data_IF_498649249449
#
_entry.id   IF_498649249449
#
_cell.length_a   1.000
_cell.length_b   1.000
_cell.length_c   1.000
_cell.angle_alpha   90.00
_cell.angle_beta   90.00
_cell.angle_gamma   90.00
#
_symmetry.space_group_name_H-M   'P 1'
#
loop_
_entity.id
_entity.type
_entity.pdbx_description
1 polymer ?
#
# COMPACT_ATOMS: atom_id res chain seq x y z
N UNK A 1 -7.90 5.85 25.65
CA UNK A 1 -6.88 4.71 25.36
C UNK A 1 -6.63 3.64 26.43
N UNK A 2 -6.82 2.69 26.27
CA UNK A 2 -6.94 1.46 26.82
C UNK A 2 -5.58 0.70 27.56
N UNK A 3 -5.29 0.23 28.27
CA UNK A 3 -4.19 -0.86 29.14
C UNK A 3 -4.00 -1.77 28.69
N UNK A 4 -3.35 -2.48 28.74
CA UNK A 4 -2.73 -3.91 28.45
C UNK A 4 -3.63 -4.70 29.83
N UNK A 5 -3.60 -4.33 30.86
CA UNK A 5 -4.11 -4.60 31.87
C UNK A 5 -5.76 -4.72 31.89
N UNK A 6 -6.24 -3.56 31.42
CA UNK A 6 -7.78 -3.20 31.11
C UNK A 6 -7.78 -4.28 29.53
N UNK A 7 -7.30 -5.16 28.51
CA UNK A 7 -7.28 -5.47 27.54
C UNK A 7 -7.38 -7.56 27.77
N UNK A 8 -5.97 -7.56 28.79
CA UNK A 8 -6.27 -9.09 29.43
C UNK A 8 -7.44 -9.16 30.29
N UNK A 9 -7.98 -7.76 31.29
CA UNK A 9 -9.55 -8.11 31.86
C UNK A 9 -10.33 -8.25 31.15
N UNK A 10 -10.65 -7.63 30.10
CA UNK A 10 -11.75 -7.97 28.62
C UNK A 10 -11.79 -8.90 28.80
N UNK A 11 -10.72 -9.58 28.11
CA UNK A 11 -10.48 -11.28 27.26
C UNK A 11 -10.69 -12.26 28.66
N UNK A 12 -10.25 -11.99 30.06
CA UNK A 12 -10.53 -13.07 31.08
C UNK A 12 -11.99 -12.96 30.94
N UNK A 13 -12.83 -12.08 31.03
CA UNK A 13 -14.15 -11.73 31.07
C UNK A 13 -14.57 -12.52 29.78
N UNK A 14 -14.38 -12.13 28.77
CA UNK A 14 -14.32 -12.95 27.54
C UNK A 14 -14.31 -14.56 27.46
N UNK A 15 -12.92 -15.09 27.76
CA UNK A 15 -12.55 -16.51 28.18
C UNK A 15 -13.10 -17.03 28.90
N UNK A 16 -13.30 -17.05 30.63
CA UNK A 16 -13.68 -17.51 31.86
C UNK A 16 -15.06 -17.09 31.81
N UNK A 17 -15.74 -15.91 31.79
CA UNK A 17 -16.94 -15.44 32.06
C UNK A 17 -16.50 -15.52 33.64
N UNK A 18 -17.59 -15.59 34.76
CA UNK A 18 -17.61 -16.03 36.27
C UNK A 18 -16.86 -17.41 37.04
N UNK A 19 -16.24 -17.92 36.11
CA UNK A 19 -15.50 -18.94 36.48
C UNK A 19 -14.51 -18.64 37.97
N UNK A 20 -14.70 -19.74 38.98
CA UNK A 20 -13.87 -19.35 39.93
C UNK A 20 -12.54 -19.15 39.46
N UNK A 21 -11.35 -18.56 39.96
CA UNK A 21 -10.19 -18.07 39.83
C UNK A 21 -8.98 -19.10 39.50
N UNK A 22 -9.57 -20.57 40.45
CA UNK A 22 -8.79 -21.48 40.42
C UNK A 22 -9.10 -22.76 38.81
N UNK A 23 -10.28 -22.43 38.44
CA UNK A 23 -11.01 -23.02 37.19
C UNK A 23 -10.43 -21.98 35.68
N UNK A 24 -10.25 -20.99 36.41
CA UNK A 24 -10.16 -20.32 34.90
C UNK A 24 -8.76 -19.92 34.44
N UNK A 25 -8.75 -20.02 32.98
CA UNK A 25 -7.64 -20.23 31.94
C UNK A 25 -7.17 -18.76 31.98
N UNK A 26 -5.64 -19.24 31.81
CA UNK A 26 -4.48 -18.14 31.83
C UNK A 26 -5.04 -17.41 30.38
N UNK A 27 -4.91 -16.18 30.17
CA UNK A 27 -5.04 -15.44 28.74
C UNK A 27 -3.78 -14.97 28.49
N UNK A 28 -3.44 -15.49 27.52
CA UNK A 28 -1.90 -15.61 26.61
C UNK A 28 -1.89 -13.82 26.25
N UNK A 29 -1.10 -13.14 25.57
CA UNK A 29 -1.40 -11.82 25.01
C UNK A 29 0.01 -11.71 23.80
N UNK A 30 -0.42 -11.08 23.06
CA UNK A 30 0.82 -10.45 22.32
C UNK A 30 0.36 -8.66 21.82
N UNK A 31 1.31 -7.93 21.98
CA UNK A 31 1.43 -6.89 21.76
C UNK A 31 1.45 -6.03 20.06
N UNK A 32 0.27 -5.40 19.56
CA UNK A 32 0.74 -4.99 18.14
C UNK A 32 0.64 -3.49 18.43
N UNK A 33 1.03 -2.62 16.95
CA UNK A 33 0.67 -1.17 17.14
C UNK A 33 -0.43 -1.01 17.13
N UNK A 34 -1.78 -1.76 17.16
CA UNK A 34 -3.11 -1.07 17.09
C UNK A 34 -3.85 -1.89 18.22
N UNK A 35 -3.22 -2.67 19.30
CA UNK A 35 -3.70 -3.46 20.58
C UNK A 35 -3.10 -4.79 20.50
N UNK A 36 -4.09 -5.83 21.07
CA UNK A 36 -3.59 -6.86 21.53
C UNK A 36 -4.34 -7.77 20.66
N UNK A 37 -3.78 -9.04 20.68
CA UNK A 37 -3.98 -10.29 20.24
C UNK A 37 -3.86 -11.23 21.65
N UNK A 38 -5.39 -11.88 22.22
CA UNK A 38 -5.47 -12.54 23.31
C UNK A 38 -5.98 -13.76 23.07
N UNK A 39 -5.71 -14.62 23.66
CA UNK A 39 -5.96 -16.30 23.47
C UNK A 39 -5.62 -16.82 24.99
N UNK A 40 -6.44 -17.90 25.32
CA UNK A 40 -6.47 -19.03 26.22
C UNK A 40 -5.20 -19.60 26.06
N UNK A 41 -4.73 -19.84 27.01
CA UNK A 41 -3.99 -21.10 27.40
C UNK A 41 -4.55 -22.23 27.31
N UNK A 42 -3.28 -23.25 26.37
CA UNK A 42 -4.06 -24.66 25.69
C UNK A 42 -4.18 -25.63 27.15
N UNK A 43 -5.33 -26.08 26.86
CA UNK A 43 -5.37 -26.94 28.32
C UNK A 43 -3.78 -28.44 28.14
N UNK A 44 -3.56 -28.85 29.43
CA UNK A 44 -1.97 -29.89 29.07
C UNK A 44 -2.90 -30.93 28.59
N UNK A 45 -1.76 -31.38 28.00
CA UNK A 45 -2.05 -32.58 27.27
C UNK A 45 -2.52 -33.77 28.32
N UNK A 46 -3.58 -34.69 27.95
CA UNK A 46 -3.02 -35.18 29.17
C UNK A 46 -2.86 -37.04 28.09
N UNK A 47 -2.00 -37.25 28.63
CA UNK A 47 -1.70 -39.12 28.29
C UNK A 47 -2.24 -40.15 29.27
N UNK A 48 -2.98 -40.76 28.85
CA UNK A 48 -3.40 -41.91 28.86
C UNK A 48 -1.78 -42.82 29.64
N UNK A 49 -1.81 -43.24 31.12
CA UNK A 49 -1.05 -43.28 32.04
C UNK A 49 -1.08 -44.96 32.12
N UNK A 50 -1.88 -45.48 31.03
CA UNK A 50 -2.07 -46.94 30.96
C UNK A 50 -1.43 -47.72 29.42
N UNK A 51 -2.02 -46.79 28.61
CA UNK A 51 -1.34 -46.97 26.95
C UNK A 51 -0.36 -46.11 26.32
N UNK A 52 0.21 -44.99 26.96
CA UNK A 52 0.79 -44.14 26.70
C UNK A 52 0.43 -42.96 25.53
N UNK A 53 -0.93 -43.28 25.03
CA UNK A 53 -1.80 -42.71 23.75
C UNK A 53 -1.83 -41.55 24.54
N UNK A 54 -1.82 -40.45 23.97
CA UNK A 54 -2.24 -39.01 24.08
C UNK A 54 -3.89 -39.13 23.44
N UNK A 55 -4.23 -38.13 24.52
CA UNK A 55 -6.32 -38.27 24.95
C UNK A 55 -6.06 -37.42 23.44
N UNK A 56 -6.52 -36.53 22.61
CA UNK A 56 -7.01 -35.68 21.54
C UNK A 56 -7.56 -34.60 22.45
N UNK A 57 -7.48 -33.34 22.73
CA UNK A 57 -7.76 -32.10 22.75
C UNK A 57 -9.39 -32.40 23.32
N UNK A 58 -10.12 -31.88 24.01
CA UNK A 58 -11.79 -32.02 23.93
C UNK A 58 -12.06 -30.90 23.41
N UNK A 59 -11.26 -29.79 23.13
CA UNK A 59 -11.49 -28.29 22.07
C UNK A 59 -10.68 -28.18 21.00
N UNK A 60 -10.84 -28.12 19.66
CA UNK A 60 -10.59 -28.37 18.86
C UNK A 60 -10.29 -26.41 18.16
N UNK A 61 -9.03 -26.00 18.29
CA UNK A 61 -9.06 -24.57 17.98
C UNK A 61 -9.56 -23.38 18.53
N UNK A 62 -9.23 -23.26 19.97
CA UNK A 62 -9.53 -21.82 20.55
C UNK A 62 -9.53 -21.16 20.00
N UNK A 63 -10.95 -20.08 19.89
CA UNK A 63 -10.91 -18.43 19.15
C UNK A 63 -9.61 -17.89 19.75
N UNK A 64 -9.02 -16.53 19.30
CA UNK A 64 -8.58 -15.62 19.89
C UNK A 64 -9.45 -14.14 19.67
N UNK A 65 -8.87 -13.01 20.38
CA UNK A 65 -9.64 -11.50 20.45
C UNK A 65 -8.44 -10.76 20.13
N UNK A 66 -9.16 -9.59 19.45
CA UNK A 66 -8.32 -8.37 19.86
C UNK A 66 -8.66 -7.60 20.31
N UNK A 67 -8.32 -6.74 21.09
CA UNK A 67 -8.45 -5.60 22.10
C UNK A 67 -7.97 -4.48 21.37
N UNK A 68 -9.05 -3.55 21.09
CA UNK A 68 -8.54 -2.47 20.01
C UNK A 68 -8.20 -1.20 21.23
N UNK A 69 -6.49 -0.60 21.16
CA UNK A 69 -6.11 0.38 22.09
C UNK A 69 -6.69 1.57 22.02
N UNK A 70 -7.52 2.11 21.12
CA UNK A 70 -7.99 3.34 20.79
C UNK A 70 -9.53 3.40 21.63
N UNK A 71 -10.37 2.41 21.18
CA UNK A 71 -11.50 2.09 21.61
C UNK A 71 -11.59 1.23 22.76
N UNK A 72 -10.92 0.04 23.50
CA UNK A 72 -11.27 -0.57 24.66
C UNK A 72 -12.22 -2.43 23.40
N UNK A 73 -12.47 -1.96 22.63
CA UNK A 73 -13.24 -2.78 21.86
C UNK A 73 -12.98 -4.31 21.93
N UNK A 74 -13.56 -5.59 22.34
CA UNK A 74 -12.93 -6.76 21.99
C UNK A 74 -14.05 -7.24 21.39
N UNK A 75 -13.03 -7.99 20.39
CA UNK A 75 -13.35 -8.41 19.07
C UNK A 75 -13.03 -10.24 18.74
N UNK A 76 -13.63 -10.99 18.79
CA UNK A 76 -13.25 -12.44 18.32
C UNK A 76 -13.12 -12.69 16.95
N UNK A 77 -12.11 -13.29 17.19
CA UNK A 77 -11.46 -13.92 15.95
C UNK A 77 -11.08 -15.37 15.54
N UNK A 78 -11.06 -16.11 14.42
CA UNK A 78 -10.45 -17.23 14.25
C UNK A 78 -9.55 -17.92 14.81
N UNK A 79 -9.07 -19.23 15.13
CA UNK A 79 -7.99 -19.67 15.83
C UNK A 79 -6.90 -19.97 14.40
N UNK A 80 -6.39 -19.19 14.39
CA UNK A 80 -4.89 -18.83 13.51
C UNK A 80 -4.23 -18.00 13.87
N UNK A 81 -2.83 -18.69 13.34
CA UNK A 81 -1.11 -17.65 14.31
C UNK A 81 -1.20 -16.52 13.65
N UNK A 82 -0.91 -15.73 15.69
CA UNK A 82 -1.15 -14.68 15.74
C UNK A 82 -0.80 -13.25 15.04
N UNK A 83 0.17 -13.43 13.81
CA UNK A 83 0.22 -12.77 13.24
C UNK A 83 -0.61 -12.24 12.10
N UNK A 84 -1.53 -13.51 11.69
CA UNK A 84 -2.30 -14.10 10.91
C UNK A 84 -3.35 -13.04 11.53
N UNK A 85 -3.99 -13.32 12.82
CA UNK A 85 -5.08 -12.37 13.54
C UNK A 85 -4.73 -11.01 13.59
N UNK A 86 -3.46 -10.32 13.71
CA UNK A 86 -3.52 -8.89 13.76
C UNK A 86 -3.14 -8.52 12.00
N UNK A 87 -2.69 -9.59 10.71
CA UNK A 87 -3.38 -8.73 9.34
C UNK A 87 -4.29 -8.29 9.21
N UNK A 88 -5.65 -9.96 9.62
CA UNK A 88 -7.17 -9.93 9.47
C UNK A 88 -7.64 -8.54 10.46
N UNK A 89 -6.99 -8.35 11.59
CA UNK A 89 -7.27 -7.32 12.57
C UNK A 89 -7.08 -5.23 12.01
N UNK A 90 -5.91 -5.91 11.18
CA UNK A 90 -5.01 -4.71 10.51
C UNK A 90 -6.79 -4.26 9.00
N UNK A 91 -6.33 -5.38 8.00
CA UNK A 91 -8.10 -5.47 7.21
C UNK A 91 -9.04 -5.31 7.78
N UNK A 92 -9.59 -5.57 9.13
CA UNK A 92 -10.67 -4.77 9.15
C UNK A 92 -10.89 -3.82 9.48
N UNK A 93 -9.62 -2.92 10.42
CA UNK A 93 -9.70 -1.67 10.47
C UNK A 93 -10.01 -0.73 9.23
N UNK A 94 -8.97 -1.24 7.95
CA UNK A 94 -9.71 -0.62 6.61
C UNK A 94 -10.59 -0.50 6.21
N UNK A 95 -11.05 -1.93 6.50
CA UNK A 95 -12.40 -2.37 6.30
C UNK A 95 -13.72 -2.37 6.86
N UNK A 96 -13.40 -1.40 7.91
CA UNK A 96 -13.85 -1.52 8.85
C UNK A 96 -16.05 -2.07 9.33
N UNK A 97 -16.79 -1.52 8.06
CA UNK A 97 -17.53 -1.63 7.73
C UNK A 97 -17.84 -2.56 6.47
N UNK A 98 -17.31 -3.64 5.77
CA UNK A 98 -17.28 -4.47 5.15
C UNK A 98 -18.34 -5.48 5.44
N UNK A 99 -19.60 -5.23 4.69
CA UNK A 99 -20.66 -5.84 4.32
C UNK A 99 -20.66 -6.80 3.78
N UNK A 100 -20.29 -8.02 3.95
CA UNK A 100 -20.58 -8.78 2.50
C UNK A 100 -22.41 -8.90 1.97
N UNK A 101 -23.41 -8.46 2.53
CA UNK A 101 -24.44 -8.30 2.02
C UNK A 101 -24.57 -6.67 0.78
N UNK A 102 -23.66 -5.87 1.19
CA UNK A 102 -23.94 -4.80 0.32
C UNK A 102 -22.83 -4.76 -0.81
N UNK A 103 -23.35 -4.30 -1.67
CA UNK A 103 -22.27 -4.44 -2.96
C UNK A 103 -20.66 -3.47 -2.64
N UNK A 104 -19.73 -3.97 -3.43
CA UNK A 104 -18.26 -2.99 -3.05
C UNK A 104 -18.74 -1.49 -3.53
N UNK A 105 -17.89 -0.84 -2.95
CA UNK A 105 -18.30 1.01 -2.83
C UNK A 105 -17.19 1.36 -2.66
N UNK A 106 -16.20 2.10 -3.18
CA UNK A 106 -14.76 3.10 -3.17
C UNK A 106 -15.39 4.31 -2.22
N UNK A 107 -14.42 4.56 -1.20
CA UNK A 107 -14.39 6.27 -1.09
C UNK A 107 -15.03 7.49 -1.12
N UNK A 108 -15.10 8.33 -0.49
CA UNK A 108 -15.38 9.25 -0.67
C UNK A 108 -14.44 10.33 -1.79
N UNK A 109 -12.84 9.73 -1.22
CA UNK A 109 -11.42 10.57 -2.13
C UNK A 109 -11.39 11.55 -1.20
N UNK A 110 -11.63 13.22 -1.14
CA UNK A 110 -10.81 13.79 -0.16
C UNK A 110 -11.63 15.28 -1.06
N UNK A 111 -11.67 16.42 -0.38
CA UNK A 111 -11.50 17.60 -1.05
C UNK A 111 -10.25 17.97 -0.88
N UNK A 112 -9.98 19.41 -2.05
CA UNK A 112 -8.42 20.20 -1.71
C UNK A 112 -9.76 21.39 -2.00
N UNK A 113 -8.85 22.63 -1.90
CA UNK A 113 -9.12 24.07 -1.85
C UNK A 113 -7.78 25.13 -1.94
N UNK A 114 -7.80 25.43 -3.14
CA UNK A 114 -6.76 26.46 -3.17
C UNK A 114 -7.55 27.57 -3.43
N UNK A 115 -5.91 28.74 -2.36
CA UNK A 115 -6.66 29.98 -2.07
C UNK A 115 -5.23 30.25 -2.87
N UNK A 116 -5.66 31.63 -3.92
CA UNK A 116 -4.85 32.35 -4.78
C UNK A 116 -5.82 33.64 -5.38
N UNK A 117 -4.52 34.42 -5.62
CA UNK A 117 -5.10 36.05 -5.92
C UNK A 117 -5.12 36.25 -7.57
N UNK A 118 -6.29 36.78 -7.82
CA UNK A 118 -6.95 36.47 -9.37
C UNK A 118 -5.96 37.97 -9.86
N UNK A 119 -6.31 38.29 -10.78
CA UNK A 119 -5.49 38.98 -12.02
C UNK A 119 -5.80 40.69 -11.60
N UNK A 120 -6.78 40.68 -10.37
CA UNK A 120 -7.01 41.94 -10.07
C UNK A 120 -5.91 41.96 -8.53
N UNK A 121 -5.35 40.81 -8.22
CA UNK A 121 -4.56 40.77 -6.84
C UNK A 121 -5.49 40.39 -5.62
N UNK A 122 -7.00 40.63 -5.81
CA UNK A 122 -8.22 39.34 -5.04
C UNK A 122 -8.15 38.43 -4.63
N UNK A 123 -8.12 37.72 -3.04
CA UNK A 123 -7.80 36.69 -2.93
C UNK A 123 -9.65 36.15 -3.26
N UNK A 124 -8.95 34.62 -4.07
CA UNK A 124 -10.11 33.73 -4.43
C UNK A 124 -10.04 32.38 -4.48
N UNK A 125 -10.88 31.31 -4.16
CA UNK A 125 -10.46 30.55 -3.99
C UNK A 125 -11.22 29.14 -4.96
N UNK A 126 -10.54 28.18 -5.26
CA UNK A 126 -11.02 27.24 -6.10
C UNK A 126 -11.24 25.46 -5.05
N UNK A 127 -12.40 24.96 -5.09
CA UNK A 127 -12.79 23.84 -4.35
C UNK A 127 -12.78 22.96 -5.49
N UNK A 128 -12.06 21.76 -5.40
CA UNK A 128 -12.50 20.42 -5.88
C UNK A 128 -12.24 18.94 -5.35
N UNK A 129 -13.28 18.16 -5.52
CA UNK A 129 -13.19 16.93 -4.96
C UNK A 129 -12.44 15.71 -5.70
N UNK A 130 -11.70 14.67 -5.25
CA UNK A 130 -11.22 13.66 -5.72
C UNK A 130 -12.27 12.66 -6.70
N UNK A 131 -11.83 12.69 -7.85
CA UNK A 131 -12.72 11.87 -8.80
C UNK A 131 -11.93 10.49 -9.14
N UNK A 132 -12.53 9.36 -9.36
CA UNK A 132 -11.88 7.67 -9.43
C UNK A 132 -10.65 7.58 -10.96
N UNK A 133 -9.46 7.15 -10.40
CA UNK A 133 -8.82 7.29 -11.33
C UNK A 133 -8.09 8.46 -11.84
N UNK A 134 -8.27 9.73 -11.47
CA UNK A 134 -7.57 10.78 -11.76
C UNK A 134 -6.87 11.69 -10.92
N UNK A 135 -5.93 12.05 -11.36
CA UNK A 135 -4.84 12.94 -10.33
C UNK A 135 -5.66 13.28 -8.75
N UNK A 136 -4.91 13.63 -7.94
CA UNK A 136 -4.90 14.21 -6.85
C UNK A 136 -6.18 15.87 -6.65
N UNK A 137 -7.54 16.10 -6.42
CA UNK A 137 -8.02 17.56 -6.41
C UNK A 137 -7.11 18.37 -6.48
N UNK A 138 -6.00 18.32 -5.73
CA UNK A 138 -5.01 19.43 -5.52
C UNK A 138 -4.08 19.96 -6.89
N UNK A 139 -4.12 18.53 -7.02
CA UNK A 139 -2.83 18.90 -8.39
C UNK A 139 -3.91 19.51 -9.59
N UNK A 140 -5.26 18.59 -9.48
CA UNK A 140 -6.07 19.23 -10.82
C UNK A 140 -6.49 20.63 -10.79
N UNK A 141 -6.72 21.18 -9.49
CA UNK A 141 -7.16 22.90 -9.24
C UNK A 141 -6.05 23.29 -9.57
N UNK A 142 -4.82 22.83 -9.14
CA UNK A 142 -3.12 23.48 -9.49
C UNK A 142 -3.45 24.14 -11.25
N UNK A 143 -3.36 22.76 -11.92
CA UNK A 143 -3.71 22.47 -13.31
C UNK A 143 -4.54 23.41 -13.97
N UNK A 144 -6.15 23.31 -13.13
CA UNK A 144 -6.48 24.48 -13.64
C UNK A 144 -6.28 25.85 -13.83
N UNK A 145 -6.01 26.56 -12.45
CA UNK A 145 -5.23 27.59 -12.14
C UNK A 145 -4.31 28.13 -13.14
N UNK A 146 -3.20 26.94 -13.12
CA UNK A 146 -2.35 27.54 -14.79
C UNK A 146 -2.85 27.82 -15.93
N UNK A 147 -3.43 26.91 -16.46
CA UNK A 147 -4.66 27.05 -17.52
C UNK A 147 -5.35 28.66 -17.65
N UNK A 148 -5.83 29.10 -16.38
CA UNK A 148 -6.50 30.46 -16.19
C UNK A 148 -5.18 31.33 -16.37
N UNK A 149 -4.21 30.92 -16.41
CA UNK A 149 -2.73 32.17 -16.14
C UNK A 149 -2.66 32.35 -14.65
N UNK A 150 -2.99 31.70 -13.74
CA UNK A 150 -2.78 32.38 -12.77
C UNK A 150 -0.91 31.78 -12.33
N UNK A 151 -0.11 32.46 -11.45
CA UNK A 151 1.29 32.20 -11.25
C UNK A 151 1.56 31.25 -10.17
N UNK A 152 1.94 30.66 -9.85
CA UNK A 152 2.60 29.46 -8.83
C UNK A 152 2.57 30.57 -7.62
N UNK A 153 3.55 31.38 -7.36
CA UNK A 153 3.35 32.43 -6.33
C UNK A 153 2.23 33.14 -6.19
N UNK A 154 1.34 33.44 -6.98
CA UNK A 154 0.29 34.02 -6.35
C UNK A 154 -0.58 33.06 -5.98
N UNK A 155 -0.32 31.21 -5.75
CA UNK A 155 -1.13 30.60 -5.07
C UNK A 155 -1.24 30.93 -3.23
N UNK A 156 -1.77 31.40 -2.86
CA UNK A 156 -1.70 31.26 -1.06
C UNK A 156 -1.33 30.02 -0.08
N UNK A 157 -2.34 29.16 -0.64
CA UNK A 157 -2.76 27.87 0.19
C UNK A 157 -3.38 27.18 -0.31
N UNK A 158 -2.71 25.45 -0.22
CA UNK A 158 -3.56 24.44 0.15
C UNK A 158 -4.28 23.88 1.24
N UNK A 159 -5.58 23.39 1.70
CA UNK A 159 -6.21 23.07 2.12
C UNK A 159 -6.98 21.40 1.63
N UNK A 160 -6.90 20.33 2.29
CA UNK A 160 -6.98 19.00 2.30
C UNK A 160 -7.74 18.74 3.46
N UNK A 161 -8.59 18.17 3.32
CA UNK A 161 -9.50 16.88 4.13
C UNK A 161 -8.47 16.24 4.68
N UNK A 162 -7.87 15.30 3.85
CA UNK A 162 -6.89 14.07 4.28
C UNK A 162 -5.27 15.27 4.34
N UNK A 163 -4.28 14.75 4.87
CA UNK A 163 -3.04 15.35 4.72
C UNK A 163 -2.39 14.85 3.18
N UNK A 164 -1.99 15.63 2.50
CA UNK A 164 -1.12 15.05 1.49
C UNK A 164 0.16 13.94 1.95
N UNK A 165 -0.17 12.83 1.13
CA UNK A 165 1.13 11.72 1.68
C UNK A 165 2.48 11.70 0.69
N UNK A 166 2.95 11.38 1.46
CA UNK A 166 4.25 10.47 0.77
C UNK A 166 3.76 8.88 0.74
N UNK A 167 3.47 8.13 -0.15
CA UNK A 167 2.85 7.20 -0.54
C UNK A 167 2.86 6.95 -1.98
N UNK A 168 3.09 5.84 -2.34
CA UNK A 168 3.02 5.39 -3.75
C UNK A 168 2.01 5.38 -4.65
N UNK A 169 1.93 6.12 -6.04
CA UNK A 169 1.04 6.13 -6.94
C UNK A 169 1.13 7.62 -6.72
N UNK A 170 1.64 8.81 -6.74
CA UNK A 170 1.95 9.71 -6.97
C UNK A 170 3.26 10.92 -5.84
N UNK A 171 3.09 9.90 -4.68
CA UNK A 171 3.91 11.31 -3.70
C UNK A 171 3.63 12.48 -3.49
N UNK A 172 1.86 12.70 -2.77
CA UNK A 172 1.54 14.31 -3.22
C UNK A 172 2.30 15.46 -2.62
N UNK A 173 2.50 15.00 -1.04
CA UNK A 173 3.11 16.51 -0.82
C UNK A 173 4.40 16.53 -1.72
N UNK A 174 4.94 15.76 -1.99
CA UNK A 174 6.15 16.45 -2.68
C UNK A 174 6.03 17.14 -4.36
N UNK A 175 4.95 16.28 -4.76
CA UNK A 175 4.93 16.60 -6.02
C UNK A 175 3.46 18.38 -5.78
N UNK A 176 3.51 18.58 -4.93
CA UNK A 176 2.42 19.76 -4.61
C UNK A 176 3.57 20.80 -4.10
N UNK A 177 4.71 20.67 -3.24
CA UNK A 177 5.69 21.21 -2.74
C UNK A 177 6.78 22.19 -3.69
N UNK A 178 6.72 21.21 -4.31
CA UNK A 178 7.80 21.18 -5.74
C UNK A 178 7.04 22.26 -6.72
N UNK A 179 5.80 21.86 -7.15
CA UNK A 179 5.00 23.33 -8.09
C UNK A 179 4.25 24.24 -7.75
N UNK A 180 4.04 24.35 -5.80
CA UNK A 180 3.53 25.60 -5.70
C UNK A 180 4.37 25.55 -4.16
N UNK A 181 5.57 26.31 -4.26
CA UNK A 181 6.90 25.92 -2.97
C UNK A 181 6.24 26.93 -1.95
N UNK A 182 5.50 28.02 -2.33
CA UNK A 182 5.37 29.39 -1.63
C UNK A 182 4.01 29.09 -1.10
N UNK A 183 3.06 28.27 -1.55
CA UNK A 183 1.88 28.08 -0.80
C UNK A 183 1.98 27.08 0.55
N UNK A 184 1.09 27.68 1.38
CA UNK A 184 1.04 27.09 2.47
C UNK A 184 -0.09 26.03 2.65
N UNK A 185 0.32 24.54 2.98
CA UNK A 185 -0.37 23.68 3.05
C UNK A 185 -0.52 23.41 4.54
N UNK A 186 -2.11 23.31 4.30
CA UNK A 186 -2.60 22.08 5.75
C UNK A 186 -3.73 21.66 5.09
N UNK A 187 -4.12 21.09 6.32
CA UNK A 187 -5.18 19.91 6.76
C UNK A 187 -5.99 19.49 7.42
N UNK A 188 -6.89 19.20 7.54
CA UNK A 188 -7.92 18.47 8.38
C UNK A 188 -7.56 17.33 9.45
N UNK A 189 -7.49 16.14 8.64
CA UNK A 189 -6.85 15.09 9.24
C UNK A 189 -5.83 14.37 8.82
N UNK A 190 -4.94 13.78 10.04
CA UNK A 190 -3.53 13.14 9.70
C UNK A 190 -3.66 12.25 8.75
N UNK A 191 -3.34 11.80 7.44
CA UNK A 191 -2.89 10.94 6.64
C UNK A 191 -1.55 10.83 6.43
N UNK A 192 -1.20 9.25 6.32
CA UNK A 192 0.45 9.22 6.24
C UNK A 192 0.76 7.75 6.02
N UNK A 193 2.32 7.81 6.27
CA UNK A 193 3.10 6.89 5.83
C UNK A 193 2.42 5.21 6.45
N UNK A 194 1.37 5.39 7.67
CA UNK A 194 1.21 4.27 8.40
C UNK A 194 -0.11 3.99 8.57
N UNK A 195 -0.26 2.86 8.25
CA UNK A 195 -2.11 2.68 8.30
C UNK A 195 -2.34 2.77 9.13
N UNK A 196 -2.64 2.65 10.13
CA UNK A 196 -3.02 2.95 11.28
C UNK A 196 -4.03 4.23 10.78
N UNK A 197 -3.07 4.94 11.11
CA UNK A 197 -3.19 6.64 10.61
C UNK A 197 -4.28 7.17 9.58
N UNK A 198 -3.60 6.05 8.41
CA UNK A 198 -4.90 6.29 7.22
C UNK A 198 -5.40 5.68 7.36
N UNK A 199 -6.05 4.63 7.76
CA UNK A 199 -7.38 4.43 8.66
C UNK A 199 -8.73 4.72 9.22
N UNK A 200 -7.32 5.32 10.48
CA UNK A 200 -8.73 6.38 11.14
C UNK A 200 -8.85 7.34 10.38
N UNK A 201 -8.05 8.10 9.89
CA UNK A 201 -8.58 9.07 9.12
C UNK A 201 -9.47 8.97 7.97
N UNK A 202 -9.53 8.38 7.67
CA UNK A 202 -11.05 7.71 6.52
C UNK A 202 -12.22 6.96 7.09
N UNK A 203 -11.91 6.88 8.64
CA UNK A 203 -13.24 6.40 9.25
C UNK A 203 -13.70 7.56 9.67
N UNK A 204 -13.05 8.62 9.78
CA UNK A 204 -13.45 9.90 10.40
C UNK A 204 -14.22 10.98 9.98
N UNK A 205 -13.30 11.07 8.50
CA UNK A 205 -14.10 11.35 6.80
C UNK A 205 -15.31 10.98 6.74
N UNK A 206 -15.35 9.94 6.40
CA UNK A 206 -16.39 9.23 6.48
C UNK A 206 -17.60 9.29 7.88
N UNK A 207 -17.49 9.54 8.27
CA UNK A 207 -18.60 9.32 9.42
C UNK A 207 -18.81 10.91 9.50
N UNK A 208 -18.03 11.78 9.21
CA UNK A 208 -18.25 13.28 9.20
C UNK A 208 -18.78 13.84 7.93
N UNK A 209 -19.41 12.74 6.65
CA UNK A 209 -20.64 13.03 5.74
C UNK A 209 -21.81 12.46 6.12
N UNK A 210 -22.75 13.95 5.85
CA UNK A 210 -23.98 14.10 5.91
C UNK A 210 -24.99 12.20 5.53
N UNK A 211 -25.81 12.00 6.72
CA UNK A 211 -26.20 10.89 6.16
C UNK A 211 -27.32 11.07 5.49
N UNK A 212 -28.16 12.26 4.98
CA UNK A 212 -29.05 12.09 4.14
C UNK A 212 -28.90 13.70 3.67
N UNK A 213 -29.38 13.95 2.32
CA UNK A 213 -29.57 15.23 1.99
C UNK A 213 -31.17 15.74 2.93
N UNK A 214 -30.66 17.64 2.45
CA UNK A 214 -32.25 17.89 2.95
C UNK A 214 -33.63 17.24 2.57
N UNK A 215 -33.49 16.53 1.37
CA UNK A 215 -34.08 15.94 0.64
C UNK A 215 -34.49 14.27 0.92
N UNK A 216 -33.58 14.02 2.26
CA UNK A 216 -33.80 12.33 2.44
C UNK A 216 -33.31 11.30 1.43
N UNK A 217 -32.46 11.94 0.26
CA UNK A 217 -31.42 11.38 -0.28
C UNK A 217 -30.19 10.53 0.45
N UNK A 218 -29.22 10.12 -0.31
CA UNK A 218 -28.27 9.18 0.45
C UNK A 218 -27.09 10.82 0.18
N UNK A 219 -26.50 11.48 0.66
CA UNK A 219 -25.92 12.74 0.33
C UNK A 219 -24.16 12.08 -0.39
N UNK A 220 -24.13 10.73 0.18
CA UNK A 220 -22.62 10.52 -0.30
C UNK A 220 -22.56 8.42 -0.45
N UNK A 221 -21.83 8.14 -1.43
CA UNK A 221 -21.90 6.88 -1.24
C UNK A 221 -21.11 6.06 -0.15
N UNK A 222 -22.14 5.11 0.58
CA UNK A 222 -21.20 5.25 1.91
C UNK A 222 -20.17 3.96 1.84
N UNK A 223 -18.88 3.95 2.16
CA UNK A 223 -17.77 3.23 1.47
C UNK A 223 -18.14 1.67 1.91
N UNK A 224 -17.69 0.79 0.69
CA UNK A 224 -17.75 -0.86 1.33
C UNK A 224 -16.79 -1.45 0.94
N UNK A 225 -15.77 -1.14 1.35
CA UNK A 225 -13.90 -1.81 1.00
C UNK A 225 -14.24 -3.17 1.49
N UNK A 226 -13.54 -4.14 -0.31
CA UNK A 226 -13.88 -5.56 0.02
C UNK A 226 -11.59 -5.55 1.11
N UNK A 227 -12.07 -6.28 2.29
CA UNK A 227 -10.73 -6.64 2.58
C UNK A 227 -9.81 -7.48 1.81
N UNK A 228 -8.87 -7.37 1.93
CA UNK A 228 -7.87 -8.15 1.34
C UNK A 228 -8.26 -9.35 1.02
N UNK A 229 -7.88 -10.10 0.16
CA UNK A 229 -8.33 -11.77 0.08
C UNK A 229 -7.55 -12.75 0.58
N UNK A 230 -7.80 -13.50 1.52
CA UNK A 230 -6.99 -14.50 2.31
C UNK A 230 -6.05 -15.82 1.51
N UNK A 231 -7.29 -15.88 0.63
CA UNK A 231 -7.14 -17.37 -0.14
C UNK A 231 -8.00 -16.68 -1.80
N UNK A 232 -6.58 -16.79 -2.59
CA UNK A 232 -6.85 -16.62 -4.05
C UNK A 232 -6.38 -17.69 -5.06
N UNK A 233 -6.83 -18.62 -5.70
CA UNK A 233 -6.30 -19.32 -6.81
C UNK A 233 -5.24 -18.62 -7.37
N UNK A 234 -4.20 -19.31 -7.55
CA UNK A 234 -2.76 -18.86 -8.24
C UNK A 234 -3.25 -18.63 -9.64
N UNK A 235 -2.81 -17.78 -10.54
CA UNK A 235 -2.87 -17.13 -11.63
C UNK A 235 -2.30 -18.19 -12.46
N UNK A 236 -2.94 -18.59 -13.53
CA UNK A 236 -1.94 -19.71 -14.26
C UNK A 236 -0.72 -19.08 -14.91
N UNK A 237 0.42 -20.27 -14.67
CA UNK A 237 1.89 -20.15 -15.13
C UNK A 237 1.92 -19.21 -16.33
N UNK A 238 2.40 -18.67 -16.79
CA UNK A 238 2.90 -17.81 -18.33
C UNK A 238 4.45 -17.88 -18.71
N UNK A 239 4.55 -18.51 -20.06
CA UNK A 239 5.90 -19.08 -20.18
C UNK A 239 6.48 -17.60 -20.88
N UNK A 240 7.60 -17.54 -20.77
CA UNK A 240 8.75 -16.23 -21.05
C UNK A 240 8.00 -15.57 -22.31
N UNK A 241 7.93 -16.10 -23.47
CA UNK A 241 7.89 -15.67 -24.74
C UNK A 241 6.29 -15.22 -24.86
N UNK A 242 5.67 -16.09 -24.12
CA UNK A 242 4.09 -15.60 -23.95
C UNK A 242 3.79 -14.15 -23.58
N UNK A 243 4.42 -13.87 -22.42
CA UNK A 243 4.22 -12.71 -21.46
C UNK A 243 5.36 -11.76 -21.98
N UNK A 244 6.57 -12.01 -22.74
CA UNK A 244 7.04 -10.85 -23.50
C UNK A 244 6.41 -10.47 -24.83
N UNK A 245 5.39 -11.60 -25.59
CA UNK A 245 4.80 -11.01 -26.86
C UNK A 245 3.29 -10.33 -25.96
N UNK A 246 2.73 -10.18 -25.07
CA UNK A 246 1.88 -9.75 -24.51
C UNK A 246 1.93 -8.63 -23.84
N UNK A 247 3.32 -8.11 -23.42
CA UNK A 247 4.03 -7.21 -22.67
C UNK A 247 3.92 -6.16 -24.35
N UNK A 248 4.83 -6.89 -25.09
CA UNK A 248 5.16 -5.93 -26.15
C UNK A 248 3.57 -5.68 -26.97
N UNK A 249 2.92 -6.33 -27.00
CA UNK A 249 1.74 -5.91 -27.63
C UNK A 249 0.74 -4.90 -26.37
N UNK A 250 1.06 -5.09 -25.53
CA UNK A 250 0.30 -4.17 -24.61
C UNK A 250 1.14 -2.73 -24.76
N UNK A 251 2.62 -2.68 -24.52
CA UNK A 251 2.75 -1.19 -24.39
C UNK A 251 3.94 -0.92 -26.00
N UNK A 252 3.45 -1.61 -26.61
CA UNK A 252 4.12 -1.22 -27.54
C UNK A 252 6.14 -1.95 -28.08
N UNK A 253 6.38 -1.49 -29.08
CA UNK A 253 7.82 -2.32 -29.53
C UNK A 253 8.67 -1.73 -28.60
N UNK A 254 8.39 -0.41 -28.42
CA UNK A 254 9.53 0.68 -27.52
C UNK A 254 9.24 0.70 -26.19
N UNK A 255 7.70 0.19 -25.50
CA UNK A 255 7.42 0.28 -24.50
C UNK A 255 8.19 -0.80 -23.47
N UNK A 256 8.50 -1.87 -23.86
CA UNK A 256 9.34 -3.17 -23.11
C UNK A 256 10.75 -2.92 -23.37
N UNK A 257 11.54 -2.86 -22.11
CA UNK A 257 13.38 -2.93 -22.42
C UNK A 257 13.79 -4.12 -21.54
N UNK A 258 14.24 -5.07 -22.36
CA UNK A 258 14.78 -6.15 -22.48
C UNK A 258 16.84 -6.10 -22.25
N UNK A 259 17.11 -6.64 -21.27
CA UNK A 259 18.26 -6.14 -20.73
C UNK A 259 19.69 -6.96 -21.52
N UNK A 260 20.62 -6.51 -21.84
CA UNK A 260 21.44 -6.72 -22.27
C UNK A 260 22.18 -8.29 -21.65
N UNK A 261 23.20 -9.23 -21.73
CA UNK A 261 23.93 -10.55 -21.41
C UNK A 261 24.77 -10.05 -20.50
N UNK A 262 25.34 -8.85 -20.87
CA UNK A 262 26.75 -7.74 -20.72
C UNK A 262 26.05 -7.40 -19.21
N UNK A 263 25.15 -6.84 -19.60
CA UNK A 263 24.54 -5.89 -17.72
C UNK A 263 23.99 -6.57 -16.65
N UNK A 264 23.87 -8.32 -17.01
CA UNK A 264 23.06 -8.72 -15.97
C UNK A 264 24.35 -9.84 -15.68
N UNK A 265 25.74 -10.30 -16.39
CA UNK A 265 26.84 -10.64 -16.14
C UNK A 265 27.30 -9.52 -15.35
N UNK A 266 27.84 -8.18 -15.45
CA UNK A 266 28.53 -7.12 -14.73
C UNK A 266 27.87 -7.02 -13.68
N UNK A 267 26.54 -7.09 -13.00
CA UNK A 267 25.80 -7.51 -11.93
C UNK A 267 25.65 -8.58 -11.30
N UNK A 268 26.38 -9.22 -11.70
CA UNK A 268 26.53 -10.73 -10.95
C UNK A 268 25.13 -11.58 -10.96
N UNK A 269 24.20 -11.28 -11.41
CA UNK A 269 22.72 -11.89 -11.22
C UNK A 269 22.51 -13.26 -11.28
N UNK A 270 22.00 -13.83 -9.76
CA UNK A 270 21.62 -15.25 -10.17
C UNK A 270 20.51 -15.55 -11.27
N UNK A 271 20.95 -16.31 -11.81
CA UNK A 271 19.91 -16.58 -12.67
C UNK A 271 18.21 -16.67 -12.52
N UNK A 272 17.62 -16.87 -11.39
CA UNK A 272 16.58 -16.68 -11.58
C UNK A 272 16.02 -15.12 -11.43
N UNK A 273 16.84 -13.89 -11.27
CA UNK A 273 16.89 -12.88 -11.70
C UNK A 273 16.86 -12.40 -12.85
N UNK A 274 18.24 -13.08 -13.39
CA UNK A 274 18.63 -12.69 -15.06
C UNK A 274 17.67 -13.02 -15.98
N UNK A 275 16.87 -14.05 -15.85
CA UNK A 275 16.39 -14.54 -17.10
C UNK A 275 15.19 -13.85 -17.15
N UNK A 276 13.97 -13.10 -16.03
CA UNK A 276 13.08 -13.20 -16.72
C UNK A 276 13.65 -11.27 -17.31
N UNK A 277 14.81 -10.66 -16.61
CA UNK A 277 15.17 -9.56 -17.72
C UNK A 277 15.72 -9.60 -18.72
N UNK A 278 16.36 -10.62 -19.17
CA UNK A 278 16.83 -11.35 -20.58
C UNK A 278 15.57 -11.56 -21.42
N UNK A 279 14.96 -12.18 -20.68
CA UNK A 279 13.52 -13.28 -21.93
C UNK A 279 12.66 -12.53 -21.77
N UNK A 280 12.03 -11.21 -20.82
CA UNK A 280 11.08 -10.84 -20.60
C UNK A 280 10.98 -9.20 -21.11
N UNK A 281 12.05 -8.85 -20.07
CA UNK A 281 12.27 -7.44 -19.51
C UNK A 281 11.07 -6.77 -19.00
N UNK A 282 11.18 -5.53 -19.16
CA UNK A 282 10.73 -4.60 -17.95
C UNK A 282 9.99 -3.41 -18.68
N UNK A 283 7.99 -2.93 -18.57
CA UNK A 283 7.84 -2.35 -19.24
C UNK A 283 8.61 -0.77 -19.43
N UNK A 284 8.70 0.03 -19.82
CA UNK A 284 9.70 1.48 -19.56
C UNK A 284 8.98 2.39 -19.20
N UNK A 285 7.63 2.59 -18.83
CA UNK A 285 7.08 3.05 -17.73
C UNK A 285 5.64 2.53 -17.57
N UNK A 286 5.16 2.68 -16.24
CA UNK A 286 3.48 2.43 -16.07
C UNK A 286 3.42 4.21 -15.40
N UNK A 287 2.66 5.10 -16.00
CA UNK A 287 2.27 6.20 -15.60
C UNK A 287 1.62 6.42 -13.98
N UNK A 288 2.83 6.89 -13.07
CA UNK A 288 2.56 7.23 -11.98
C UNK A 288 3.05 5.92 -10.96
N UNK A 289 3.72 5.00 -11.25
CA UNK A 289 3.74 3.63 -10.67
C UNK A 289 5.40 3.23 -10.73
N UNK A 290 5.87 3.22 -11.92
CA UNK A 290 6.92 2.60 -12.42
C UNK A 290 7.30 3.45 -13.40
N UNK A 291 9.29 3.64 -13.64
CA UNK A 291 9.74 3.93 -14.73
C UNK A 291 10.95 3.54 -14.55
N UNK A 292 11.39 2.56 -15.86
CA UNK A 292 12.42 1.76 -15.58
C UNK A 292 13.96 2.54 -15.64
N UNK A 293 15.19 2.27 -14.46
CA UNK A 293 16.18 2.89 -14.76
C UNK A 293 16.68 1.93 -16.30
N UNK A 294 17.47 2.60 -16.78
CA UNK A 294 18.25 1.99 -18.05
C UNK A 294 18.65 3.11 -18.66
N UNK A 295 19.96 3.68 -18.18
CA UNK A 295 20.47 4.96 -18.61
C UNK A 295 21.08 4.59 -20.39
N UNK A 296 20.74 5.41 -21.29
CA UNK A 296 21.22 5.72 -22.72
C UNK A 296 22.33 6.58 -22.50
N UNK A 297 23.57 5.31 -23.18
CA UNK A 297 24.85 6.07 -23.21
C UNK A 297 24.59 6.88 -24.28
N UNK A 298 24.61 8.45 -24.20
CA UNK A 298 24.44 9.47 -25.11
C UNK A 298 25.70 9.52 -25.75
N UNK A 299 26.75 8.81 -25.95
CA UNK A 299 27.77 8.58 -27.02
C UNK A 299 28.95 9.15 -27.19
N UNK A 300 28.81 10.55 -25.72
CA UNK A 300 29.92 11.32 -25.31
C UNK A 300 30.62 10.90 -24.40
N UNK A 301 31.97 10.45 -24.71
CA UNK A 301 33.02 10.10 -23.75
C UNK A 301 33.61 11.37 -23.55
N UNK A 302 32.92 11.75 -22.23
CA UNK A 302 33.82 12.79 -21.45
C UNK A 302 34.47 12.25 -20.50
N UNK A 303 34.50 11.44 -20.29
CA UNK A 303 35.57 10.71 -19.14
C UNK A 303 34.67 10.44 -17.81
N UNK A 304 33.05 10.57 -17.46
CA UNK A 304 32.16 10.57 -16.41
C UNK A 304 32.01 9.03 -16.79
N UNK A 305 31.93 8.14 -15.68
CA UNK A 305 31.50 6.85 -15.75
C UNK A 305 30.19 6.53 -16.13
N UNK A 306 29.78 5.78 -17.14
CA UNK A 306 28.45 5.81 -17.70
C UNK A 306 27.52 5.49 -16.44
N UNK A 307 26.46 5.58 -15.69
CA UNK A 307 25.59 5.14 -15.04
C UNK A 307 25.33 3.77 -15.57
N UNK A 308 25.52 2.92 -14.58
CA UNK A 308 25.50 1.17 -14.41
C UNK A 308 23.63 1.09 -14.56
N UNK A 309 23.96 0.09 -15.77
CA UNK A 309 22.13 -0.03 -15.56
C UNK A 309 21.14 -0.75 -14.68
N UNK A 310 22.06 -1.27 -13.47
CA UNK A 310 21.53 -2.41 -12.69
C UNK A 310 22.61 -1.77 -11.49
N UNK A 311 22.40 -0.50 -10.71
CA UNK A 311 23.11 0.11 -9.66
C UNK A 311 23.11 -0.36 -8.52
N UNK A 312 24.32 -0.47 -7.26
CA UNK A 312 24.26 -1.34 -6.01
C UNK A 312 22.80 0.11 -5.58
N UNK A 313 21.89 -0.24 -4.86
CA UNK A 313 21.09 1.06 -4.40
C UNK A 313 21.86 1.58 -3.47
N UNK A 314 22.61 1.13 -2.58
CA UNK A 314 23.18 1.75 -1.61
C UNK A 314 24.10 2.86 -1.84
N UNK A 315 24.92 2.29 -2.98
CA UNK A 315 26.48 3.82 -3.89
C UNK A 315 25.45 4.04 -4.55
N UNK A 316 24.09 4.18 -5.28
CA UNK A 316 23.53 5.21 -5.84
C UNK A 316 23.13 6.19 -4.57
N UNK A 317 22.62 5.93 -3.80
CA UNK A 317 21.90 6.80 -2.77
C UNK A 317 23.08 7.88 -2.39
N UNK A 318 24.22 6.90 -1.82
CA UNK A 318 25.81 7.84 -1.50
C UNK A 318 26.09 8.77 -2.59
N UNK A 319 25.56 8.44 -3.66
CA UNK A 319 26.19 9.27 -5.18
C UNK A 319 25.20 10.91 -5.14
N UNK A 320 24.14 10.51 -4.69
CA UNK A 320 23.00 11.65 -4.93
C UNK A 320 23.24 12.33 -3.57
N UNK A 321 24.24 12.04 -2.27
CA UNK A 321 23.90 12.54 -0.68
C UNK A 321 22.63 12.45 -0.19
N UNK A 322 22.41 11.45 -0.72
CA UNK A 322 20.72 11.01 0.03
C UNK A 322 20.94 9.38 1.30
N UNK A 323 19.74 8.95 1.56
CA UNK A 323 20.17 7.74 2.58
C UNK A 323 20.60 8.51 4.20
N UNK A 324 20.99 9.60 4.49
CA UNK A 324 21.43 10.41 5.30
C UNK A 324 20.44 10.20 6.87
N UNK A 325 19.42 9.80 6.55
CA UNK A 325 18.58 9.26 7.48
C UNK A 325 18.12 7.89 7.61
N UNK A 326 19.10 7.23 7.35
CA UNK A 326 18.67 6.09 7.34
C UNK A 326 19.34 5.00 8.70
N UNK A 327 18.38 4.44 9.33
CA UNK A 327 18.64 3.75 10.29
C UNK A 327 20.15 2.95 9.96
N UNK A 328 20.73 2.34 11.35
CA UNK A 328 21.73 1.16 11.03
C UNK A 328 20.83 -0.06 10.22
N UNK A 329 20.38 -0.48 10.89
CA UNK A 329 19.15 -1.76 10.21
C UNK A 329 18.50 -1.32 8.98
N UNK A 330 17.97 -0.01 8.40
CA UNK A 330 17.49 0.25 7.01
C UNK A 330 18.80 0.08 6.68
N UNK A 331 19.89 0.83 5.90
CA UNK A 331 21.36 0.61 5.35
C UNK A 331 21.81 -0.80 5.30
N UNK A 332 21.77 -2.14 6.83
CA UNK A 332 21.43 -3.05 6.75
C UNK A 332 20.71 -3.61 5.56
N UNK A 333 19.63 -3.37 4.97
CA UNK A 333 18.38 -3.72 4.62
C UNK A 333 18.68 -3.27 2.96
N UNK A 334 19.36 -2.42 2.78
CA UNK A 334 19.98 -1.95 1.09
C UNK A 334 21.22 -3.63 0.51
N UNK A 335 21.84 -3.98 1.62
CA UNK A 335 22.72 -4.76 1.00
C UNK A 335 22.32 -5.94 -0.31
N UNK A 336 22.72 -5.98 -1.00
CA UNK A 336 22.24 -6.93 -2.54
C UNK A 336 21.21 -6.45 -2.89
N UNK A 337 20.78 -5.32 -2.49
CA UNK A 337 19.68 -4.42 -3.57
C UNK A 337 20.18 -3.95 -4.87
N UNK A 338 20.10 -4.51 -5.77
CA UNK A 338 19.71 -3.77 -7.30
C UNK A 338 18.42 -2.61 -7.73
N UNK A 339 18.95 -2.18 -7.99
CA UNK A 339 17.67 -0.89 -8.78
C UNK A 339 17.56 -1.52 -9.72
N UNK A 340 16.50 -1.20 -9.94
CA UNK A 340 15.54 -1.65 -11.60
C UNK A 340 14.74 -0.41 -12.27
N UNK A 341 14.25 0.96 -11.53
CA UNK A 341 13.17 2.11 -11.41
C UNK A 341 13.08 3.03 -10.51
N UNK A 342 12.08 3.31 -10.94
CA UNK A 342 11.67 4.20 -9.54
C UNK A 342 9.98 4.58 -10.22
N UNK A 343 9.32 4.54 -8.76
CA UNK A 343 8.11 4.96 -9.23
C UNK A 343 7.77 6.66 -8.66
N UNK A 344 8.33 7.48 -9.32
CA UNK A 344 8.49 8.91 -9.04
C UNK A 344 8.94 9.35 -8.09
N UNK A 345 9.43 8.75 -6.19
CA UNK A 345 10.16 9.08 -5.32
C UNK A 345 10.88 7.45 -4.99
N UNK A 346 10.08 6.59 -4.70
CA UNK A 346 10.87 5.55 -4.10
C UNK A 346 12.17 4.94 -5.32
N UNK A 347 12.96 3.96 -4.77
CA UNK A 347 13.88 3.51 -5.90
C UNK A 347 13.49 1.84 -5.77
N UNK A 348 13.30 1.29 -6.92
CA UNK A 348 12.35 0.12 -7.26
C UNK A 348 13.64 -0.64 -7.34
N UNK A 349 13.58 -2.05 -6.58
CA UNK A 349 15.08 -2.32 -6.42
C UNK A 349 14.60 -3.87 -6.70
N UNK A 350 15.58 -5.10 -6.78
CA UNK A 350 15.71 -6.23 -6.72
C UNK A 350 16.59 -7.00 -5.72
N UNK A 351 16.41 -7.79 -4.90
CA UNK A 351 17.23 -8.57 -3.79
C UNK A 351 17.88 -9.63 -4.80
N UNK A 352 19.52 -9.82 -4.91
CA UNK A 352 20.17 -10.61 -5.57
C UNK A 352 20.05 -11.67 -4.68
N UNK A 353 19.62 -12.06 -3.54
CA UNK A 353 19.32 -13.20 -2.89
C UNK A 353 18.18 -13.54 -3.26
N UNK A 354 17.28 -13.16 -3.23
CA UNK A 354 15.73 -13.84 -3.10
C UNK A 354 14.76 -13.39 -4.10
N UNK A 355 15.81 -12.39 -5.00
CA UNK A 355 14.62 -11.91 -6.39
C UNK A 355 13.48 -11.12 -6.05
N UNK A 356 12.92 -10.81 -4.75
CA UNK A 356 12.15 -9.85 -4.13
C UNK A 356 12.30 -8.48 -4.33
N UNK A 357 11.22 -8.22 -4.74
CA UNK A 357 11.06 -6.72 -5.36
C UNK A 357 10.91 -5.37 -3.94
N UNK A 358 11.75 -4.38 -4.11
CA UNK A 358 10.94 -3.78 -3.07
C UNK A 358 10.95 -1.92 -3.32
N UNK A 359 10.28 -1.14 -2.63
CA UNK A 359 10.59 0.50 -3.18
C UNK A 359 11.18 1.12 -1.68
N UNK A 360 12.08 1.21 -2.52
CA UNK A 360 13.27 1.95 -1.09
C UNK A 360 12.94 3.53 -1.04
N UNK A 361 12.64 3.99 0.03
CA UNK A 361 12.57 5.58 0.14
C UNK A 361 13.99 5.84 0.21
N UNK A 362 13.93 6.92 -0.55
CA UNK A 362 15.53 7.47 -0.51
C UNK A 362 16.43 8.33 0.18
N UNK A 363 15.11 8.70 0.90
CA UNK A 363 16.37 9.39 2.47
C UNK A 363 16.39 8.35 4.17
N UNK A 364 15.31 7.85 4.05
CA UNK A 364 15.07 6.89 4.97
C UNK A 364 15.55 5.67 4.86
N UNK A 365 15.94 4.61 3.73
CA UNK A 365 16.21 3.74 3.07
C UNK A 365 15.30 2.64 3.68
N UNK A 366 14.03 2.84 4.04
CA UNK A 366 13.26 2.03 4.68
C UNK A 366 12.83 1.67 3.58
N UNK A 367 12.36 0.38 3.29
CA UNK A 367 11.74 -0.37 2.06
C UNK A 367 10.32 -1.16 2.07
N UNK A 368 9.69 -1.09 1.19
CA UNK A 368 8.25 -1.52 1.11
C UNK A 368 8.73 -2.81 0.19
N UNK A 369 7.72 -4.17 0.95
CA UNK A 369 8.11 -5.22 -0.46
C UNK A 369 6.75 -4.77 -1.57
N UNK A 370 7.83 -5.33 -2.75
CA UNK A 370 6.27 -5.21 -3.58
C UNK A 370 5.84 -6.75 -4.16
N UNK A 371 6.72 -7.42 -4.25
CA UNK A 371 6.75 -8.89 -4.83
C UNK A 371 7.44 -10.03 -4.24
N UNK A 372 7.37 -11.48 -4.73
CA UNK A 372 8.29 -12.13 -4.42
C UNK A 372 8.81 -12.25 -5.51
N UNK A 373 9.24 -12.06 -6.69
CA UNK A 373 10.00 -12.10 -8.17
C UNK A 373 9.66 -10.34 -8.77
N UNK A 374 10.86 -10.95 -9.72
CA UNK A 374 10.29 -10.08 -10.90
C UNK A 374 9.00 -10.26 -11.86
N UNK A 375 8.56 -11.78 -12.00
CA UNK A 375 8.17 -12.23 -13.09
C UNK A 375 6.65 -11.09 -12.87
N UNK A 376 6.47 -11.59 -10.92
CA UNK A 376 5.07 -11.12 -10.61
C UNK A 376 5.09 -9.77 -10.56
N UNK A 377 5.74 -9.04 -10.70
CA UNK A 377 6.31 -7.49 -10.50
C UNK A 377 5.27 -7.10 -12.15
N UNK A 378 6.70 -7.31 -13.12
CA UNK A 378 6.20 -7.26 -14.20
C UNK A 378 4.41 -7.59 -14.07
N UNK A 379 3.82 -8.54 -14.10
CA UNK A 379 3.22 -9.68 -14.59
C UNK A 379 1.89 -8.53 -13.73
N UNK A 380 2.05 -7.81 -12.41
CA UNK A 380 1.57 -7.02 -11.69
C UNK A 380 1.13 -5.69 -12.02
N UNK A 381 2.36 -4.76 -12.98
CA UNK A 381 2.53 -3.81 -13.34
C UNK A 381 1.94 -3.78 -14.62
N UNK A 382 1.68 -4.58 -15.53
CA UNK A 382 0.51 -4.87 -16.79
C UNK A 382 -0.82 -4.94 -16.58
N UNK A 383 -0.87 -6.03 -15.60
CA UNK A 383 -2.75 -5.63 -14.74
C UNK A 383 -2.82 -4.21 -14.36
N UNK A 384 -2.34 -3.47 -13.51
CA UNK A 384 -2.37 -2.21 -13.01
C UNK A 384 -2.32 -1.36 -14.83
N UNK A 385 -1.81 -1.29 -15.50
CA UNK A 385 -1.77 -0.96 -16.72
C UNK A 385 -2.90 -1.00 -17.80
N UNK A 386 -3.52 -1.87 -17.35
CA UNK A 386 -4.37 -2.00 -18.65
C UNK A 386 -5.74 -1.81 -17.39
N UNK A 387 -5.74 -1.79 -15.85
CA UNK A 387 -6.97 -1.76 -15.29
C UNK A 387 -7.31 -0.17 -15.31
N UNK A 388 -6.51 0.47 -15.36
CA UNK A 388 -6.23 1.74 -14.10
C UNK A 388 -7.14 2.80 -15.19
N UNK A 389 -6.40 2.84 -16.48
CA UNK A 389 -7.59 3.80 -17.35
C UNK A 389 -9.29 3.62 -17.38
N UNK A 390 -9.81 2.47 -16.88
CA UNK A 390 -10.72 1.65 -17.29
C UNK A 390 -11.66 2.38 -15.66
N UNK A 391 -11.13 3.37 -14.48
CA UNK A 391 -11.42 3.31 -13.25
C UNK A 391 -11.68 4.91 -13.82
N UNK A 392 -11.10 5.58 -14.35
CA UNK A 392 -11.22 6.78 -14.62
C UNK A 392 -13.01 7.16 -14.86
N UNK A 393 -12.97 8.41 -14.07
CA UNK A 393 -14.51 8.88 -13.99
C UNK A 393 -15.71 7.82 -13.57
N UNK A 394 -15.51 7.05 -12.96
CA UNK A 394 -15.78 5.81 -12.46
C UNK A 394 -17.03 6.27 -10.97
N UNK A 395 -18.46 6.54 -11.42
CA UNK A 395 -18.79 6.41 -9.71
C UNK A 395 -18.57 5.77 -8.82
N UNK A 396 -18.12 5.91 -7.75
CA UNK A 396 -18.17 4.74 -6.51
C UNK A 396 -18.64 3.41 -6.50
N UNK A 397 -19.90 3.36 -6.65
CA UNK A 397 -20.58 2.01 -7.07
C UNK A 397 -20.18 1.70 -7.67
N UNK A 398 -20.05 1.75 -9.04
CA UNK A 398 -18.69 0.98 -10.44
C UNK A 398 -17.88 0.76 -10.27
N UNK A 399 -16.64 1.75 -9.36
CA UNK A 399 -15.17 1.62 -9.45
C UNK A 399 -15.12 0.35 -8.14
N UNK A 400 -16.24 0.53 -6.96
CA UNK A 400 -15.62 -0.48 -6.05
C UNK A 400 -15.37 -1.84 -6.88
N UNK A 401 -16.55 -2.49 -7.39
CA UNK A 401 -16.47 -3.63 -8.40
C UNK A 401 -15.08 -3.70 -9.18
N UNK A 402 -14.53 -3.33 -9.74
CA UNK A 402 -13.64 -2.78 -10.68
C UNK A 402 -12.34 -2.91 -9.67
N UNK A 403 -12.02 -2.16 -8.45
CA UNK A 403 -11.20 -1.91 -7.70
C UNK A 403 -11.00 -3.31 -6.78
N UNK A 404 -11.85 -4.26 -6.82
CA UNK A 404 -11.77 -5.24 -6.28
C UNK A 404 -11.48 -6.62 -6.80
N UNK A 405 -11.84 -6.36 -8.76
CA UNK A 405 -11.55 -7.17 -9.40
C UNK A 405 -9.65 -7.08 -9.93
N UNK A 406 -9.23 -5.93 -9.33
CA UNK A 406 -7.83 -5.01 -9.46
C UNK A 406 -7.01 -6.15 -8.30
N UNK A 407 -7.63 -5.99 -6.99
CA UNK A 407 -7.05 -6.63 -5.97
C UNK A 407 -6.92 -8.31 -5.69
N UNK A 408 -8.03 -8.69 -6.35
CA UNK A 408 -8.21 -10.31 -7.04
C UNK A 408 -6.82 -10.33 -7.69
N UNK A 409 -6.65 -9.70 -9.12
CA UNK A 409 -5.71 -10.28 -9.75
C UNK A 409 -4.67 -10.45 -9.60
N UNK A 410 -4.26 -8.80 -8.25
CA UNK A 410 -2.52 -9.18 -7.85
C UNK A 410 -2.46 -9.72 -7.45
N UNK A 411 -3.83 -10.45 -6.17
CA UNK A 411 -3.71 -11.39 -5.29
C UNK A 411 -3.66 -12.82 -6.28
N UNK A 412 -3.68 -13.18 -7.52
CA UNK A 412 -3.79 -14.57 -7.94
C UNK A 412 -1.74 -14.36 -8.43
N UNK A 413 -1.47 -13.13 -8.93
CA UNK A 413 -0.29 -13.22 -9.13
C UNK A 413 0.51 -12.91 -7.91
N UNK A 414 0.46 -12.72 -7.18
CA UNK A 414 0.89 -12.66 -6.06
C UNK A 414 0.60 -12.23 -4.29
N UNK A 415 0.44 -13.38 -4.14
CA UNK A 415 -0.46 -13.45 -2.65
C UNK A 415 0.52 -12.56 -1.49
N UNK A 416 1.56 -12.84 -1.89
CA UNK A 416 2.55 -12.06 -0.69
C UNK A 416 2.53 -11.12 -0.73
N UNK A 417 1.88 -9.64 -1.71
CA UNK A 417 1.97 -8.45 -1.75
C UNK A 417 0.77 -8.19 -0.75
N UNK A 418 -0.11 -8.57 -0.35
CA UNK A 418 -0.64 -8.57 0.52
C UNK A 418 -0.80 -8.93 2.16
N UNK A 419 0.44 -9.39 1.90
CA UNK A 419 0.62 -10.45 3.64
C UNK A 419 0.72 -9.03 4.38
N UNK A 420 1.19 -7.92 4.17
CA UNK A 420 0.78 -6.42 5.35
C UNK A 420 0.42 -5.46 4.63
N UNK A 421 -0.41 -4.73 4.90
CA UNK A 421 -0.51 -3.43 5.00
C UNK A 421 -0.33 -2.48 4.37
N UNK A 422 1.15 -2.67 4.39
CA UNK A 422 2.39 -1.82 4.37
C UNK A 422 2.79 -1.98 2.95
N UNK A 423 2.57 -3.29 2.65
CA UNK A 423 3.58 -3.30 1.31
C UNK A 423 2.98 -2.15 -0.07
N UNK A 424 3.93 -2.21 -0.84
CA UNK A 424 3.78 -1.66 -2.17
C UNK A 424 2.01 -1.58 -2.60
N UNK A 425 1.87 -2.77 -3.05
CA UNK A 425 0.49 -2.81 -3.56
C UNK A 425 -0.31 -2.92 -2.52
N UNK A 426 -0.45 -3.02 -1.59
CA UNK A 426 -1.26 -2.93 -0.09
C UNK A 426 -1.89 -1.59 -0.23
N UNK A 427 -0.70 -0.37 -0.38
CA UNK A 427 -1.47 0.77 0.10
C UNK A 427 -1.88 1.54 -1.61
N UNK A 428 -1.07 1.19 -2.35
CA UNK A 428 -2.38 1.43 -3.76
C UNK A 428 -3.35 1.20 -4.49
N UNK A 429 -3.94 -0.32 -3.25
CA UNK A 429 -5.10 -0.71 -3.55
C UNK A 429 -6.23 -0.31 -2.18
N UNK A 430 -5.58 0.18 -1.21
CA UNK A 430 -6.34 1.13 -0.09
C UNK A 430 -6.47 2.19 -0.54
N UNK A 431 -5.57 3.17 -1.46
CA UNK A 431 -6.20 4.38 -2.03
C UNK A 431 -6.66 4.38 -2.73
N UNK A 432 -7.08 3.47 -4.06
CA UNK A 432 -8.05 2.92 -4.98
C UNK A 432 -9.12 3.21 -3.24
N UNK A 433 -9.43 2.25 -2.87
CA UNK A 433 -10.70 2.13 -2.41
C UNK A 433 -11.15 3.31 -1.14
N UNK A 434 -9.79 3.93 -0.75
CA UNK A 434 -10.34 5.52 -0.41
C UNK A 434 -11.00 6.49 -1.56
N UNK A 435 -10.58 6.28 -2.37
CA UNK A 435 -10.94 7.51 -3.76
C UNK A 435 -10.17 8.33 -4.28
N UNK A 436 -9.27 7.83 -3.23
CA UNK A 436 -8.16 8.63 -3.63
C UNK A 436 -6.68 8.86 -4.99
N UNK A 437 -7.05 7.77 -5.66
CA UNK A 437 -6.28 7.26 -7.18
C UNK A 437 -7.51 7.14 -8.27
#
# INVERSE_FOLDING_TARGET
MTTLAQAVDAAHRWINGDLPQESSRKVQSYEFDLGWVLWPEPPPVHVNPLTGVRRAPEEIGAACAVVDRATGELTVWPSVPVPEVVRLYRDKLGAGLYDPALPPVTGPGTRAELTYRDELGEPQTLVLHSLTGRPHPALRAWEQLQQQGVRAEDVLAVHTDLRLGMLPGGYLAQAVAGRLPEARITHELVYGPRFDGRAEAVRTLVAQLPAATPDGRPAAPRPNRVPFPLAVPPAQPEAAPELAARLAAQFGPEGVRRFEAAHVSAADLPEAVARPLLEVGLPTAVEGFFTLHHPVSDGVVDGSPADPVLPDVAAHLAALGRGTLATAAARQGLLGQLMIGTDGWALLTVDTAQGRIRAVDPDYATARYCNADLTAFTRSLALLADRLPRLRDLHPYAAGPAVAELQWGLAALDRTAFGDPENWWAVIIEQLWHGLL
#
